data_IF_613695027650
#
_entry.id   IF_613695027650
#
_cell.length_a   1.000
_cell.length_b   1.000
_cell.length_c   1.000
_cell.angle_alpha   90.00
_cell.angle_beta   90.00
_cell.angle_gamma   90.00
#
_symmetry.space_group_name_H-M   'P 1'
#
loop_
_entity.id
_entity.type
_entity.pdbx_description
1 polymer ?
#
# COMPACT_ATOMS: atom_id res chain seq x y z
N UNK A 1 -22.17 -27.06 -15.76
CA UNK A 1 -21.86 -26.80 -17.69
C UNK A 1 -20.17 -26.60 -17.96
N UNK A 2 -19.54 -27.14 -18.74
CA UNK A 2 -18.44 -26.98 -19.11
C UNK A 2 -18.21 -26.37 -20.26
N UNK A 3 -17.14 -25.41 -20.74
CA UNK A 3 -16.80 -24.78 -21.91
C UNK A 3 -15.34 -24.96 -22.22
N UNK A 4 -15.38 -24.93 -23.01
CA UNK A 4 -13.78 -24.92 -23.86
C UNK A 4 -13.34 -23.37 -24.46
N UNK A 5 -11.70 -23.11 -24.18
CA UNK A 5 -11.66 -21.96 -25.23
C UNK A 5 -10.13 -22.45 -25.51
N UNK A 6 -9.65 -21.70 -26.82
CA UNK A 6 -7.95 -21.96 -27.80
C UNK A 6 -8.03 -20.58 -27.86
N UNK A 7 -6.87 -20.94 -27.51
CA UNK A 7 -5.77 -19.68 -27.92
C UNK A 7 -4.69 -19.89 -28.72
N UNK A 8 -4.70 -19.02 -29.72
CA UNK A 8 -3.29 -18.61 -30.53
C UNK A 8 -1.98 -18.50 -29.10
N UNK A 9 -0.90 -18.58 -29.67
CA UNK A 9 0.22 -18.32 -28.20
C UNK A 9 0.27 -17.42 -28.15
N UNK A 10 0.15 -16.10 -29.10
CA UNK A 10 0.00 -13.87 -28.84
C UNK A 10 -1.03 -13.70 -27.75
N UNK A 11 -2.14 -14.59 -27.98
CA UNK A 11 -3.16 -14.39 -26.96
C UNK A 11 -3.44 -15.00 -26.02
N UNK A 12 -2.28 -16.05 -25.70
CA UNK A 12 -2.45 -16.33 -24.57
C UNK A 12 -1.51 -15.73 -23.56
N UNK A 13 -0.21 -15.11 -23.80
CA UNK A 13 0.72 -14.05 -23.88
C UNK A 13 0.33 -12.89 -22.92
N UNK A 14 -1.36 -12.62 -24.00
CA UNK A 14 -1.97 -11.27 -23.52
C UNK A 14 -2.98 -11.84 -22.34
N UNK A 15 -3.40 -12.85 -22.42
CA UNK A 15 -4.08 -13.05 -21.00
C UNK A 15 -3.39 -13.71 -19.75
N UNK A 16 -2.03 -14.30 -20.07
CA UNK A 16 -1.13 -14.68 -18.83
C UNK A 16 -0.86 -12.76 -18.39
N UNK A 17 -0.05 -11.91 -19.38
CA UNK A 17 0.16 -10.28 -18.62
C UNK A 17 -1.30 -10.04 -17.80
N UNK A 18 -2.44 -9.96 -18.29
CA UNK A 18 -3.78 -9.52 -17.68
C UNK A 18 -3.86 -10.30 -16.36
N UNK A 19 -3.54 -11.53 -16.19
CA UNK A 19 -4.06 -12.16 -15.11
C UNK A 19 -3.03 -11.51 -13.96
N UNK A 20 -1.68 -11.70 -14.24
CA UNK A 20 -0.82 -11.42 -13.72
C UNK A 20 -0.99 -9.71 -13.07
N UNK A 21 -1.44 -8.89 -14.18
CA UNK A 21 -1.79 -7.36 -13.41
C UNK A 21 -2.74 -7.62 -12.70
N UNK A 22 -3.86 -8.52 -13.05
CA UNK A 22 -4.96 -8.81 -11.77
C UNK A 22 -4.44 -9.75 -10.40
N UNK A 23 -3.55 -10.02 -10.39
CA UNK A 23 -3.21 -10.78 -8.98
C UNK A 23 -3.39 -12.17 -9.22
N UNK A 24 -4.01 -12.89 -10.76
CA UNK A 24 -4.72 -13.98 -10.54
C UNK A 24 -3.68 -15.16 -10.46
N UNK A 25 -3.95 -16.36 -9.95
CA UNK A 25 -2.74 -17.69 -10.17
C UNK A 25 -3.33 -18.42 -10.63
N UNK A 26 -4.68 -18.30 -11.11
CA UNK A 26 -5.06 -19.27 -11.73
C UNK A 26 -6.31 -19.23 -13.05
N UNK A 27 -6.04 -19.42 -14.29
CA UNK A 27 -6.71 -18.92 -15.48
C UNK A 27 -8.52 -19.20 -15.15
N UNK A 28 -9.06 -20.05 -14.82
CA UNK A 28 -10.28 -20.52 -14.56
C UNK A 28 -11.00 -18.93 -14.05
N UNK A 29 -10.44 -19.04 -12.54
CA UNK A 29 -11.40 -18.25 -12.00
C UNK A 29 -11.41 -16.83 -12.58
N UNK A 30 -10.36 -16.40 -13.26
CA UNK A 30 -9.91 -14.97 -13.75
C UNK A 30 -11.06 -15.24 -15.29
N UNK A 31 -10.75 -15.97 -15.67
CA UNK A 31 -11.80 -15.86 -17.35
C UNK A 31 -13.42 -16.13 -16.92
N UNK A 32 -13.52 -16.82 -15.56
CA UNK A 32 -14.87 -16.39 -15.18
C UNK A 32 -15.48 -15.36 -14.78
N UNK A 33 -14.69 -14.33 -14.05
CA UNK A 33 -14.81 -13.06 -13.79
C UNK A 33 -14.79 -12.27 -15.11
N UNK A 34 -13.97 -12.49 -15.91
CA UNK A 34 -13.75 -11.41 -17.10
C UNK A 34 -15.68 -11.77 -18.08
N UNK A 35 -15.88 -12.95 -17.88
CA UNK A 35 -16.93 -13.40 -18.72
C UNK A 35 -18.20 -12.92 -17.77
N UNK A 36 -17.90 -12.63 -16.61
CA UNK A 36 -19.10 -12.32 -15.82
C UNK A 36 -19.37 -10.59 -15.72
N UNK A 37 -18.34 -10.04 -15.61
CA UNK A 37 -18.25 -8.87 -15.08
C UNK A 37 -18.06 -7.79 -16.09
N UNK A 38 -17.95 -8.16 -17.31
CA UNK A 38 -17.67 -7.29 -18.55
C UNK A 38 -16.27 -6.94 -18.80
N UNK A 39 -15.19 -6.59 -17.66
CA UNK A 39 -14.28 -5.94 -17.67
C UNK A 39 -13.30 -6.47 -16.32
N UNK A 40 -12.38 -7.22 -16.52
CA UNK A 40 -11.65 -7.27 -15.21
C UNK A 40 -10.41 -6.36 -15.34
N UNK A 41 -11.02 -5.36 -13.84
CA UNK A 41 -10.31 -4.40 -13.59
C UNK A 41 -8.99 -4.09 -12.87
N UNK A 42 -7.62 -4.12 -13.99
CA UNK A 42 -6.66 -4.23 -13.75
C UNK A 42 -6.18 -3.47 -12.78
N UNK A 43 -6.30 -3.04 -11.21
CA UNK A 43 -5.70 -1.80 -10.63
C UNK A 43 -4.03 -2.79 -10.55
N UNK A 44 -3.59 -1.95 -10.84
CA UNK A 44 -1.98 -1.68 -10.74
C UNK A 44 -2.02 -0.30 -9.47
N UNK A 45 -1.71 -1.05 -8.97
CA UNK A 45 -1.79 -0.66 -7.31
C UNK A 45 -0.54 -0.21 -7.48
N UNK A 46 -0.18 1.36 -7.76
CA UNK A 46 1.09 2.16 -8.06
C UNK A 46 1.92 1.98 -6.71
N UNK A 47 1.30 1.87 -5.53
CA UNK A 47 2.05 2.18 -4.12
C UNK A 47 1.91 0.83 -3.34
N UNK A 48 3.55 0.24 -2.56
CA UNK A 48 3.39 -0.76 -2.27
C UNK A 48 3.21 -0.63 -0.40
N UNK A 49 2.61 -1.05 -0.46
CA UNK A 49 2.02 -0.29 0.76
C UNK A 49 2.88 -0.87 2.33
N UNK A 50 3.71 -1.86 1.87
CA UNK A 50 4.74 -2.55 3.17
C UNK A 50 5.55 -1.65 2.82
N UNK A 51 6.16 -0.81 2.19
CA UNK A 51 6.81 0.27 2.74
C UNK A 51 6.33 1.31 4.03
N UNK A 52 4.63 1.58 3.81
CA UNK A 52 4.68 2.45 4.23
C UNK A 52 4.51 2.33 5.48
N UNK A 53 4.09 0.37 6.13
CA UNK A 53 3.89 0.09 6.99
C UNK A 53 5.28 0.42 7.69
N UNK A 54 6.35 -0.17 7.37
CA UNK A 54 7.52 0.20 7.25
C UNK A 54 7.74 1.47 8.60
N UNK A 55 7.53 2.26 7.30
CA UNK A 55 7.62 4.01 8.29
C UNK A 55 6.73 4.41 9.02
N UNK A 56 5.65 3.82 9.32
CA UNK A 56 5.03 3.99 10.22
C UNK A 56 4.74 3.25 11.37
N UNK A 57 5.67 2.28 11.55
CA UNK A 57 6.17 1.14 12.61
C UNK A 57 7.36 2.29 13.09
N UNK A 58 8.01 2.56 12.63
CA UNK A 58 9.14 3.49 13.03
C UNK A 58 8.94 4.71 13.84
N UNK A 59 8.10 5.23 13.38
CA UNK A 59 7.76 6.64 13.88
C UNK A 59 6.36 5.81 15.49
N UNK A 60 5.81 5.25 15.15
CA UNK A 60 4.84 4.19 16.10
C UNK A 60 5.86 3.98 17.48
N UNK A 61 6.84 3.26 17.18
CA UNK A 61 8.17 3.03 18.10
C UNK A 61 8.88 4.37 18.64
N UNK A 62 9.37 5.28 17.95
CA UNK A 62 9.52 6.97 18.22
C UNK A 62 8.42 7.57 19.30
N UNK A 63 7.45 7.84 18.54
CA UNK A 63 6.66 8.30 19.57
C UNK A 63 6.38 7.57 21.51
N UNK A 64 6.18 6.21 21.10
CA UNK A 64 6.05 4.94 22.44
C UNK A 64 7.37 5.60 23.36
N UNK A 65 8.42 5.51 22.32
CA UNK A 65 10.35 5.92 23.14
C UNK A 65 9.83 7.20 24.47
N UNK A 66 9.39 8.23 23.09
CA UNK A 66 8.72 9.56 23.79
C UNK A 66 7.95 9.67 25.49
N UNK A 67 6.98 8.32 24.99
CA UNK A 67 5.92 8.23 26.23
C UNK A 67 6.56 7.48 27.24
N UNK A 68 7.44 6.66 27.27
CA UNK A 68 7.88 5.88 28.32
C UNK A 68 9.10 6.97 28.88
N UNK A 69 9.91 7.45 28.07
CA UNK A 69 10.84 8.35 28.89
C UNK A 69 9.97 9.62 29.86
N UNK A 70 9.12 10.11 29.34
CA UNK A 70 7.84 11.01 30.26
C UNK A 70 8.00 10.39 31.04
N UNK A 71 7.14 9.03 31.17
CA UNK A 71 6.46 8.15 32.31
C UNK A 71 7.26 8.04 33.06
N UNK A 72 8.94 7.90 32.82
CA UNK A 72 9.97 7.12 33.80
C UNK A 72 10.37 8.27 34.43
N UNK A 73 11.31 9.32 34.02
CA UNK A 73 11.58 10.34 34.48
C UNK A 73 10.92 11.07 35.22
N UNK A 74 9.96 11.57 35.61
CA UNK A 74 8.92 11.90 36.59
C UNK A 74 8.68 13.25 36.20
N UNK A 75 9.52 13.91 34.53
CA UNK A 75 9.61 15.19 34.13
C UNK A 75 9.80 15.21 32.87
N UNK A 76 9.83 16.05 32.01
CA UNK A 76 9.87 16.29 30.79
C UNK A 76 10.58 17.68 30.64
N UNK A 77 11.67 17.85 30.09
CA UNK A 77 12.29 19.58 30.05
C UNK A 77 11.71 20.14 28.50
N UNK A 78 11.76 21.09 28.85
CA UNK A 78 10.95 22.02 27.38
C UNK A 78 11.74 21.83 26.04
N UNK A 79 13.08 21.81 26.12
CA UNK A 79 13.83 21.45 25.13
C UNK A 79 13.30 19.99 24.35
N UNK A 80 13.24 19.03 25.19
CA UNK A 80 13.27 17.51 24.85
C UNK A 80 11.47 17.62 24.42
N UNK A 81 10.38 18.27 24.96
CA UNK A 81 9.15 18.14 24.70
C UNK A 81 9.65 19.39 22.90
N UNK A 82 9.87 20.48 22.75
CA UNK A 82 10.42 20.66 21.54
C UNK A 82 11.06 20.42 20.52
N UNK A 83 11.84 19.27 20.69
CA UNK A 83 12.20 18.10 19.95
C UNK A 83 11.48 17.23 19.15
N UNK A 84 10.30 16.85 20.57
CA UNK A 84 9.57 15.95 20.00
C UNK A 84 8.48 16.47 19.04
N UNK A 85 8.19 17.34 19.49
CA UNK A 85 6.91 18.56 18.53
C UNK A 85 7.74 18.55 16.93
N UNK A 86 9.17 19.27 17.19
CA UNK A 86 9.88 18.98 16.04
C UNK A 86 9.85 17.79 15.05
N UNK A 87 10.12 17.06 15.44
CA UNK A 87 9.55 15.36 14.76
C UNK A 87 8.93 14.80 14.34
N UNK A 88 7.88 15.44 15.24
CA UNK A 88 6.47 15.23 14.56
C UNK A 88 5.91 16.05 13.87
N UNK A 89 6.31 17.68 13.65
CA UNK A 89 5.78 17.98 12.33
C UNK A 89 6.83 17.85 10.69
N UNK A 90 7.70 16.96 11.59
CA UNK A 90 8.72 16.76 10.13
C UNK A 90 8.18 15.23 9.56
N UNK A 91 7.18 14.64 9.89
CA UNK A 91 6.61 13.18 10.09
C UNK A 91 5.38 13.45 9.37
N UNK A 92 4.64 14.33 10.07
CA UNK A 92 3.19 15.29 9.55
C UNK A 92 3.66 15.24 7.74
N UNK A 93 4.59 16.23 7.88
CA UNK A 93 5.45 16.67 6.14
C UNK A 93 5.64 15.98 5.76
N UNK A 94 6.02 14.70 5.83
CA UNK A 94 6.54 13.73 5.18
C UNK A 94 5.46 12.94 4.69
N UNK A 95 4.33 12.44 5.31
CA UNK A 95 2.71 11.99 4.83
C UNK A 95 2.29 12.63 4.26
N UNK A 96 2.02 14.23 4.44
CA UNK A 96 1.03 14.84 3.43
C UNK A 96 2.08 15.27 2.15
N UNK A 97 2.98 14.51 1.37
CA UNK A 97 4.05 15.06 0.70
C UNK A 97 3.65 13.69 -0.20
N UNK A 98 4.08 12.33 0.69
CA UNK A 98 3.47 11.26 -0.26
C UNK A 98 2.19 10.78 -0.38
N UNK A 99 1.32 11.73 0.18
CA UNK A 99 -0.29 11.52 0.04
C UNK A 99 -0.74 12.64 -0.68
N UNK A 100 0.01 13.43 -1.59
CA UNK A 100 -0.13 14.25 -2.35
C UNK A 100 0.15 14.11 -3.73
N UNK A 101 1.69 12.57 -3.85
CA UNK A 101 1.42 12.25 -4.90
C UNK A 101 1.13 10.81 -5.21
N UNK A 102 -0.04 10.53 -4.88
CA UNK A 102 -0.98 9.18 -5.23
C UNK A 102 -2.12 10.14 -6.40
N UNK A 103 -1.86 9.82 -7.04
CA UNK A 103 -2.70 10.55 -8.33
C UNK A 103 -4.48 9.72 -7.58
N UNK A 104 -4.81 11.14 -7.67
CA UNK A 104 -6.57 11.20 -7.86
C UNK A 104 -6.57 9.89 -9.01
N UNK A 105 -7.37 8.87 -8.68
CA UNK A 105 -7.82 7.53 -9.50
C UNK A 105 -9.13 8.07 -10.23
N UNK A 106 -8.37 7.74 -11.87
CA UNK A 106 -9.88 7.49 -12.81
C UNK A 106 -10.57 6.28 -12.25
#
# INVERSE_FOLDING_TARGET
>A
MRKALSFSAGEWERVERRMRAAGARKFEPFARAAVLDGEVRVQRVAFDPSVLRVELARIGNNINQIARHVNTESGVTFEEMRAARMLLTQVQASISRALSQVPEGD
#
